data_IF_827380870666
#
_entry.id   IF_827380870666
#
_cell.length_a   1.000
_cell.length_b   1.000
_cell.length_c   1.000
_cell.angle_alpha   90.00
_cell.angle_beta   90.00
_cell.angle_gamma   90.00
#
_symmetry.space_group_name_H-M   'P 1'
#
loop_
_entity.id
_entity.type
_entity.pdbx_description
1 polymer ?
#
# COMPACT_ATOMS: atom_id res chain seq x y z
N UNK A 1 -1.73 20.11 14.94
CA UNK A 1 -0.77 19.35 15.24
C UNK A 1 -0.72 17.79 15.03
N UNK A 2 0.13 17.44 14.05
CA UNK A 2 0.23 15.85 13.71
C UNK A 2 0.34 15.08 14.82
N UNK A 3 -0.03 14.08 14.88
CA UNK A 3 0.22 13.11 16.67
C UNK A 3 1.49 12.19 15.99
N UNK A 4 2.40 13.07 16.58
CA UNK A 4 3.92 12.40 15.94
C UNK A 4 4.69 11.83 17.11
N UNK A 5 4.89 10.91 17.00
CA UNK A 5 5.43 9.54 18.14
C UNK A 5 6.61 9.13 17.78
N UNK A 6 7.64 9.85 18.60
CA UNK A 6 8.98 9.23 18.96
C UNK A 6 9.37 7.63 18.99
N UNK A 7 10.02 7.54 18.32
CA UNK A 7 10.29 5.46 18.38
C UNK A 7 11.81 5.70 18.99
N UNK A 8 11.75 5.02 20.49
CA UNK A 8 12.86 4.77 20.87
C UNK A 8 12.88 3.44 21.51
N UNK A 9 11.93 2.16 21.36
CA UNK A 9 11.91 0.96 21.43
C UNK A 9 11.07 0.28 20.06
N UNK A 10 11.87 -0.32 19.20
CA UNK A 10 11.03 -1.03 18.32
C UNK A 10 10.35 -2.14 18.26
N UNK A 11 10.19 -2.81 19.47
CA UNK A 11 9.54 -3.64 20.11
C UNK A 11 7.97 -3.46 20.23
N UNK A 12 7.81 -2.04 20.40
CA UNK A 12 6.36 -1.62 20.33
C UNK A 12 5.54 -2.51 19.21
N UNK A 13 4.30 -3.00 20.34
CA UNK A 13 3.03 -3.81 19.13
C UNK A 13 2.48 -3.19 18.15
N UNK A 14 2.11 -1.84 18.38
CA UNK A 14 1.87 -0.91 16.75
C UNK A 14 2.71 -0.63 16.06
N UNK A 15 4.00 -1.04 15.95
CA UNK A 15 4.85 -1.19 15.09
C UNK A 15 4.86 -2.42 14.17
N UNK A 16 4.00 -3.77 14.56
CA UNK A 16 4.23 -5.26 13.91
C UNK A 16 3.96 -5.31 12.76
N UNK A 17 2.57 -4.10 12.28
CA UNK A 17 2.02 -3.88 11.01
C UNK A 17 3.42 -3.47 9.67
N UNK A 18 4.44 -3.23 10.12
CA UNK A 18 5.72 -2.82 9.48
C UNK A 18 6.57 -3.77 9.53
N UNK A 19 7.07 -4.66 10.59
CA UNK A 19 8.27 -5.57 10.54
C UNK A 19 8.15 -6.37 10.62
N UNK A 20 7.11 -6.88 11.49
CA UNK A 20 6.97 -8.50 11.92
C UNK A 20 5.65 -9.15 11.55
N UNK A 21 4.66 -8.40 10.63
CA UNK A 21 3.92 -9.33 10.22
C UNK A 21 4.20 -9.46 8.44
N UNK A 22 3.60 -10.51 8.08
CA UNK A 22 3.80 -10.76 6.76
C UNK A 22 2.80 -10.12 5.81
N UNK A 23 3.04 -10.08 4.63
CA UNK A 23 2.32 -9.84 3.64
C UNK A 23 0.73 -10.58 3.51
N UNK A 24 0.72 -11.85 3.74
CA UNK A 24 -0.32 -12.83 3.96
C UNK A 24 -1.43 -12.25 5.31
N UNK A 25 -0.13 -12.56 6.47
CA UNK A 25 -0.73 -12.01 7.62
C UNK A 25 -1.80 -10.62 7.88
N UNK A 26 -1.33 -9.39 7.13
CA UNK A 26 -2.17 -8.10 6.55
C UNK A 26 -3.13 -8.67 6.02
N UNK A 27 -3.08 -9.59 4.93
CA UNK A 27 -4.46 -9.59 4.04
C UNK A 27 -5.55 -10.12 5.20
N UNK A 28 -4.79 -10.68 6.25
CA UNK A 28 -6.41 -11.77 6.70
C UNK A 28 -6.63 -10.97 7.89
N UNK A 29 -5.74 -9.90 8.21
CA UNK A 29 -5.46 -9.18 9.98
C UNK A 29 -6.73 -9.14 10.72
N UNK A 30 -7.97 -8.81 9.47
CA UNK A 30 -9.18 -8.58 10.33
C UNK A 30 -10.28 -9.56 9.63
N UNK A 31 -9.68 -10.75 9.44
CA UNK A 31 -10.68 -12.23 8.52
C UNK A 31 -12.09 -12.09 9.99
N UNK A 32 -13.11 -12.28 9.31
CA UNK A 32 -13.30 -11.79 7.74
C UNK A 32 -13.49 -10.90 6.95
N UNK A 33 -13.64 -9.59 7.75
CA UNK A 33 -13.03 -8.54 6.90
C UNK A 33 -12.03 -8.05 6.42
N UNK A 34 -12.15 -7.18 5.45
CA UNK A 34 -10.71 -6.98 4.63
C UNK A 34 -9.52 -6.00 5.35
N UNK A 35 -8.16 -6.75 5.42
CA UNK A 35 -7.78 -6.55 5.85
C UNK A 35 -6.99 -5.19 6.27
N UNK A 36 -5.23 -5.51 5.94
CA UNK A 36 -4.03 -4.52 5.99
C UNK A 36 -3.11 -4.37 4.70
N UNK A 37 -2.66 -3.72 4.23
CA UNK A 37 -1.98 -3.44 3.25
C UNK A 37 -0.88 -2.34 4.07
N UNK A 38 0.51 -1.98 3.41
CA UNK A 38 1.69 -1.24 3.56
C UNK A 38 1.90 -0.92 2.32
N UNK A 39 1.37 0.91 2.07
CA UNK A 39 2.17 1.28 1.17
C UNK A 39 3.28 2.05 1.27
N UNK A 40 4.70 2.21 0.47
CA UNK A 40 5.31 2.61 0.33
C UNK A 40 6.27 3.69 -0.54
N UNK A 41 6.16 5.01 0.21
CA UNK A 41 7.23 6.27 -0.86
C UNK A 41 5.70 6.93 -0.67
N UNK A 42 6.10 8.54 -0.26
CA UNK A 42 5.37 9.16 -0.44
C UNK A 42 4.40 9.38 -1.78
N UNK A 43 4.84 9.21 -2.78
CA UNK A 43 4.28 9.23 -4.26
C UNK A 43 2.68 8.51 -4.10
N UNK A 44 3.01 6.71 -3.70
CA UNK A 44 2.32 5.62 -3.70
C UNK A 44 1.34 5.52 -2.89
N UNK A 45 1.89 6.17 -1.40
CA UNK A 45 0.95 6.80 -0.76
C UNK A 45 -0.13 7.77 -0.45
N UNK A 46 0.06 8.57 -1.43
CA UNK A 46 -0.74 9.50 -1.86
C UNK A 46 -1.39 9.17 -2.79
N UNK A 47 -1.69 8.43 -3.95
CA UNK A 47 -2.22 7.38 -4.55
C UNK A 47 -3.37 6.89 -4.09
N UNK A 48 -2.82 6.12 -3.22
CA UNK A 48 -3.68 5.29 -2.44
C UNK A 48 -4.64 6.33 -1.62
N UNK A 49 -4.28 6.89 -1.22
CA UNK A 49 -5.31 7.99 0.00
C UNK A 49 -6.09 9.13 -1.27
N UNK A 50 -5.51 9.39 -2.10
CA UNK A 50 -6.73 10.33 -3.10
C UNK A 50 -7.62 8.96 -3.85
N UNK A 51 -7.20 7.45 -3.61
CA UNK A 51 -8.24 6.68 -4.44
C UNK A 51 -9.16 6.43 -3.28
N UNK A 52 -9.03 6.95 -1.88
CA UNK A 52 -9.88 6.85 -0.73
C UNK A 52 -9.49 5.48 -0.12
N UNK A 53 -8.41 5.03 -0.55
CA UNK A 53 -8.28 4.29 1.15
C UNK A 53 -7.82 4.70 2.65
N UNK A 54 -8.07 4.49 3.44
CA UNK A 54 -7.70 4.90 4.83
C UNK A 54 -6.58 4.41 5.34
N UNK A 55 -5.68 5.50 6.12
CA UNK A 55 -4.80 5.19 6.88
C UNK A 55 -5.32 5.01 8.28
N UNK A 56 -4.44 4.32 8.33
CA UNK A 56 -3.99 3.89 10.43
C UNK A 56 -3.08 4.31 10.79
N UNK A 57 -2.08 4.37 10.41
CA UNK A 57 -0.26 5.14 10.97
C UNK A 57 0.70 5.17 10.06
N UNK A 58 1.38 6.15 10.16
CA UNK A 58 2.41 6.13 9.17
C UNK A 58 3.37 6.07 10.27
N UNK A 59 5.03 5.89 9.32
CA UNK A 59 6.21 5.42 9.75
C UNK A 59 7.42 6.57 8.82
N UNK A 60 7.39 7.23 9.49
CA UNK A 60 8.49 7.97 8.76
C UNK A 60 10.17 8.22 9.43
N UNK A 61 10.88 8.39 8.88
CA UNK A 61 12.28 9.03 8.71
C UNK A 61 12.48 9.86 9.46
N UNK A 62 12.83 10.59 10.10
CA UNK A 62 12.77 11.29 11.01
C UNK A 62 13.21 12.83 9.70
N UNK A 63 14.43 12.63 8.75
CA UNK A 63 14.66 13.81 8.21
C UNK A 63 13.82 14.09 7.10
N UNK A 64 12.60 13.01 6.86
CA UNK A 64 11.70 13.00 6.15
C UNK A 64 10.77 13.77 6.11
N UNK A 65 10.46 14.18 7.30
CA UNK A 65 9.01 14.70 8.19
C UNK A 65 8.33 16.06 7.43
N UNK A 66 9.61 16.75 7.19
CA UNK A 66 9.73 18.21 6.72
C UNK A 66 9.61 18.36 4.77
N UNK A 67 9.62 16.89 4.26
CA UNK A 67 9.74 16.71 2.89
C UNK A 67 8.53 16.64 2.26
N UNK A 68 9.02 15.42 1.40
CA UNK A 68 6.98 15.30 0.58
C UNK A 68 6.53 14.67 1.53
N UNK A 69 6.83 13.58 2.39
CA UNK A 69 5.58 13.62 4.10
C UNK A 69 5.22 14.69 4.13
N UNK A 70 5.17 15.64 4.83
CA UNK A 70 4.72 16.76 5.43
C UNK A 70 3.52 17.11 4.89
N UNK A 71 3.01 17.02 3.39
CA UNK A 71 1.94 17.38 2.86
C UNK A 71 1.04 16.32 3.16
N UNK A 72 1.36 15.41 2.87
CA UNK A 72 0.66 13.98 3.00
C UNK A 72 0.06 13.97 4.93
N UNK A 73 1.05 13.91 5.28
CA UNK A 73 0.70 14.37 7.00
C UNK A 73 0.00 15.45 7.77
N UNK A 74 -0.03 16.23 7.18
CA UNK A 74 -0.99 17.67 7.27
C UNK A 74 -2.48 17.55 6.94
N UNK A 75 -2.74 16.70 6.16
CA UNK A 75 -3.87 16.64 5.54
C UNK A 75 -4.96 15.06 6.80
N UNK A 76 -4.11 14.38 7.60
CA UNK A 76 -3.79 13.71 8.14
C UNK A 76 -3.91 13.84 9.45
N UNK A 77 -4.44 14.90 10.25
CA UNK A 77 -3.94 15.30 11.73
C UNK A 77 -3.92 14.53 12.69
N UNK A 78 -4.95 13.60 12.59
CA UNK A 78 -5.80 12.52 14.05
C UNK A 78 -4.70 11.49 13.96
N UNK A 79 -4.12 10.76 12.53
CA UNK A 79 -3.40 9.82 12.40
C UNK A 79 -2.15 9.76 13.21
N UNK A 80 -1.70 8.12 13.88
CA UNK A 80 -0.41 8.82 14.81
C UNK A 80 0.30 8.49 13.51
N UNK A 81 1.55 9.50 13.55
CA UNK A 81 3.26 9.36 12.97
C UNK A 81 4.16 8.74 13.88
N UNK A 82 4.65 7.83 13.58
CA UNK A 82 5.81 6.83 14.23
C UNK A 82 6.97 7.39 13.81
N UNK A 83 7.99 7.95 14.60
CA UNK A 83 9.28 8.59 13.51
C UNK A 83 10.39 8.01 14.19
N UNK A 84 11.64 7.95 13.74
CA UNK A 84 13.09 7.42 14.12
C UNK A 84 14.31 7.34 13.37
N UNK A 85 15.13 7.73 13.64
CA UNK A 85 16.32 7.77 12.95
C UNK A 85 16.51 6.75 11.97
N UNK A 86 17.40 6.83 11.20
CA UNK A 86 17.75 6.02 9.93
C UNK A 86 18.35 4.20 10.30
N UNK A 87 19.21 4.19 11.16
CA UNK A 87 20.08 3.17 11.81
C UNK A 87 18.74 2.36 12.56
N UNK A 88 17.74 3.13 13.44
CA UNK A 88 16.54 2.34 14.02
C UNK A 88 15.55 1.86 12.99
N UNK A 89 14.63 2.52 12.00
CA UNK A 89 14.06 2.75 11.34
C UNK A 89 14.42 1.21 10.51
N UNK A 90 15.77 0.81 10.06
CA UNK A 90 16.60 -0.08 8.73
C UNK A 90 16.71 -0.93 9.81
N UNK A 91 16.93 -1.22 11.16
CA UNK A 91 17.46 -2.28 12.61
C UNK A 91 15.76 -2.92 12.40
N UNK A 92 14.73 -2.46 12.52
CA UNK A 92 13.40 -2.40 12.89
C UNK A 92 12.85 -3.14 11.22
N UNK A 93 12.69 -2.47 10.46
CA UNK A 93 12.19 -3.07 9.14
C UNK A 93 13.20 -3.96 8.27
N UNK A 94 14.64 -4.14 8.52
CA UNK A 94 15.69 -4.94 7.99
C UNK A 94 16.33 -4.16 6.60
N UNK A 95 15.81 -3.34 5.97
CA UNK A 95 16.05 -2.40 4.61
C UNK A 95 15.95 -0.86 5.15
N UNK A 96 16.20 -0.32 3.94
CA UNK A 96 16.43 0.98 3.93
C UNK A 96 14.71 1.77 3.59
N UNK A 97 14.11 2.33 4.12
CA UNK A 97 12.69 2.81 3.73
C UNK A 97 13.04 3.51 2.22
N UNK A 98 11.80 3.05 1.37
CA UNK A 98 11.81 3.72 -0.13
C UNK A 98 11.48 5.03 0.49
N UNK A 99 12.15 5.90 0.12
CA UNK A 99 11.67 7.56 0.18
C UNK A 99 11.45 7.70 1.98
N UNK A 100 11.49 7.30 2.69
CA UNK A 100 11.42 7.24 4.14
C UNK A 100 10.42 7.16 4.37
N UNK A 101 8.92 6.92 3.78
CA UNK A 101 7.51 6.74 4.63
C UNK A 101 7.05 5.35 4.16
N UNK A 102 6.49 5.04 4.96
CA UNK A 102 5.56 3.67 4.76
C UNK A 102 3.76 4.38 5.09
N UNK A 103 2.73 3.74 4.95
CA UNK A 103 1.86 3.99 5.75
C UNK A 103 1.50 2.88 5.95
N UNK A 104 0.38 2.36 6.89
CA UNK A 104 -0.26 1.18 6.92
C UNK A 104 -1.61 1.36 6.47
N UNK A 105 -2.79 0.69 5.55
CA UNK A 105 -3.81 1.16 5.34
C UNK A 105 -4.74 -0.04 5.77
N UNK A 106 -6.11 0.01 5.57
CA UNK A 106 -7.17 -0.52 5.25
C UNK A 106 -7.88 -1.05 4.10
N UNK A 107 -7.41 -1.90 3.93
CA UNK A 107 -8.14 -2.99 2.30
C UNK A 107 -9.57 -2.53 2.65
N UNK A 108 -10.11 -2.86 1.00
CA UNK A 108 -11.67 -2.25 0.86
C UNK A 108 -12.04 -3.86 0.14
N UNK A 109 -13.36 -4.49 0.48
CA UNK A 109 -13.97 -4.94 -0.26
C UNK A 109 -13.94 -4.59 -1.81
N UNK A 110 -13.54 -5.88 -2.46
CA UNK A 110 -13.76 -5.96 -4.21
C UNK A 110 -14.84 -5.65 -4.50
N UNK A 111 -14.78 -5.23 -5.96
CA UNK A 111 -15.97 -5.07 -6.63
C UNK A 111 -16.35 -6.72 -6.91
N UNK A 112 -17.54 -6.96 -7.30
CA UNK A 112 -17.64 -8.30 -7.80
C UNK A 112 -17.36 -8.06 -9.41
N UNK A 113 -17.32 -9.29 -10.52
CA UNK A 113 -17.00 -9.25 -11.88
C UNK A 113 -18.22 -8.88 -12.74
N UNK A 114 -19.04 -9.01 -12.62
CA UNK A 114 -20.42 -8.07 -13.18
C UNK A 114 -20.34 -6.56 -12.81
N UNK A 115 -20.07 -5.97 -11.30
CA UNK A 115 -19.70 -4.63 -11.12
C UNK A 115 -18.72 -4.25 -11.66
N UNK A 116 -17.33 -4.44 -12.29
CA UNK A 116 -16.29 -3.89 -12.51
C UNK A 116 -15.86 -4.01 -13.92
N UNK A 117 -16.97 -4.96 -14.59
CA UNK A 117 -17.27 -5.09 -16.33
C UNK A 117 -18.29 -4.35 -16.68
N UNK A 118 -19.03 -3.75 -15.92
CA UNK A 118 -20.04 -3.14 -16.63
C UNK A 118 -19.15 -1.72 -17.19
N UNK A 119 -19.98 -1.09 -18.63
CA UNK A 119 -19.24 0.13 -19.49
C UNK A 119 -17.63 -0.27 -19.51
N UNK A 120 -17.35 -1.04 -19.26
CA UNK A 120 -15.85 -1.08 -19.65
C UNK A 120 -15.81 -1.69 -21.27
N UNK A 121 -14.46 -1.60 -21.94
CA UNK A 121 -14.34 -1.92 -23.31
C UNK A 121 -12.87 -2.02 -23.14
N UNK A 122 -12.27 -2.50 -22.61
CA UNK A 122 -10.70 -2.88 -22.80
C UNK A 122 -10.48 -3.20 -21.23
N UNK A 123 -10.17 -4.59 -21.27
CA UNK A 123 -9.61 -5.55 -19.91
C UNK A 123 -8.38 -5.95 -20.15
N UNK A 124 -8.08 -6.42 -18.89
CA UNK A 124 -6.46 -6.93 -18.88
C UNK A 124 -7.15 -8.04 -17.82
N UNK A 125 -6.69 -9.25 -18.31
CA UNK A 125 -6.63 -10.36 -17.53
C UNK A 125 -5.74 -11.11 -17.39
N UNK A 126 -5.21 -11.92 -16.05
CA UNK A 126 -4.22 -12.18 -15.54
C UNK A 126 -4.14 -13.44 -14.86
N UNK A 127 -3.84 -14.39 -15.53
CA UNK A 127 -4.07 -15.72 -15.47
C UNK A 127 -2.03 -16.28 -14.68
N UNK A 128 -2.22 -16.89 -13.12
CA UNK A 128 -1.41 -17.61 -12.24
C UNK A 128 -0.27 -16.18 -12.72
N UNK A 129 -0.20 -15.44 -12.84
CA UNK A 129 1.35 -14.44 -12.34
C UNK A 129 1.10 -14.17 -10.74
N UNK A 130 1.75 -15.10 -10.59
CA UNK A 130 3.00 -15.36 -8.78
C UNK A 130 3.28 -14.35 -8.55
N UNK A 131 4.44 -13.49 -9.51
CA UNK A 131 5.78 -12.47 -9.09
C UNK A 131 4.76 -11.08 -8.66
N UNK A 132 5.20 -10.60 -7.57
CA UNK A 132 4.31 -9.22 -7.13
C UNK A 132 5.23 -7.98 -7.97
N UNK A 133 6.33 -8.17 -8.53
CA UNK A 133 7.14 -7.53 -9.32
C UNK A 133 6.24 -7.43 -10.63
N UNK A 134 6.13 -8.60 -10.98
CA UNK A 134 5.46 -8.71 -12.55
C UNK A 134 3.55 -8.41 -12.41
N UNK A 135 3.09 -8.33 -11.50
CA UNK A 135 2.02 -7.82 -10.99
C UNK A 135 1.66 -5.78 -11.16
N UNK A 136 2.76 -5.73 -10.49
CA UNK A 136 2.78 -3.96 -10.32
C UNK A 136 3.22 -3.50 -11.76
N UNK A 137 4.10 -4.10 -12.43
CA UNK A 137 4.80 -3.77 -14.03
C UNK A 137 3.24 -4.17 -14.90
N UNK A 138 2.49 -4.92 -15.00
CA UNK A 138 1.51 -5.01 -15.49
C UNK A 138 0.64 -4.21 -15.09
N UNK A 139 0.44 -3.99 -14.13
CA UNK A 139 -0.57 -2.79 -13.74
C UNK A 139 -0.07 -0.95 -14.35
N UNK A 140 1.41 -0.87 -13.85
CA UNK A 140 1.88 -0.04 -14.51
C UNK A 140 1.88 0.74 -16.42
N UNK A 141 1.73 -0.56 -17.08
CA UNK A 141 1.19 -0.83 -18.42
C UNK A 141 0.27 -0.84 -18.75
N UNK A 142 -1.13 -1.23 -17.48
CA UNK A 142 -2.43 -1.29 -18.23
C UNK A 142 -2.75 0.42 -17.79
N UNK A 143 -1.97 0.92 -16.82
CA UNK A 143 -2.80 2.41 -16.98
C UNK A 143 -2.05 2.85 -17.92
N UNK A 144 -1.13 3.16 -18.76
CA UNK A 144 0.04 3.68 -19.29
C UNK A 144 -1.10 3.17 -20.93
N UNK A 145 -1.43 2.02 -20.80
CA UNK A 145 -2.82 1.59 -22.05
C UNK A 145 -3.62 2.09 -22.27
N UNK A 146 -4.21 2.51 -20.83
CA UNK A 146 -5.76 2.77 -20.64
C UNK A 146 -6.77 2.09 -20.83
N UNK A 147 -6.03 0.97 -19.89
CA UNK A 147 -7.21 0.01 -19.78
C UNK A 147 -8.07 0.30 -18.70
N UNK A 148 -9.68 -0.10 -18.70
CA UNK A 148 -10.68 -0.04 -17.94
C UNK A 148 -10.42 -0.47 -16.92
N UNK A 149 -10.10 -1.75 -16.99
CA UNK A 149 -10.24 -2.92 -15.39
C UNK A 149 -9.07 -3.58 -15.51
N UNK A 150 -8.80 -4.47 -14.56
CA UNK A 150 -7.98 -5.57 -14.85
C UNK A 150 -8.36 -6.88 -13.63
N UNK A 151 -8.45 -8.10 -14.55
CA UNK A 151 -9.19 -9.23 -13.63
C UNK A 151 -8.11 -9.93 -13.15
N UNK A 152 -8.13 -10.94 -12.43
CA UNK A 152 -6.95 -11.58 -11.70
C UNK A 152 -7.58 -12.95 -11.68
N UNK A 153 -6.58 -13.93 -12.20
CA UNK A 153 -7.63 -15.93 -11.39
C UNK A 153 -6.69 -15.72 -9.76
N UNK A 154 -6.91 -16.52 -8.71
CA UNK A 154 -6.92 -16.48 -7.62
C UNK A 154 -5.50 -16.91 -7.09
N UNK A 155 -4.96 -17.77 -8.17
CA UNK A 155 -3.16 -17.65 -8.59
C UNK A 155 -2.17 -17.13 -8.53
N UNK A 156 -3.02 -15.32 -9.03
CA UNK A 156 -1.92 -14.45 -9.04
C UNK A 156 -1.51 -13.61 -7.32
N UNK A 157 0.07 -13.21 -7.75
CA UNK A 157 -0.12 -12.69 -6.34
C UNK A 157 -1.12 -11.21 -6.30
N UNK A 158 -1.18 -10.65 -4.86
CA UNK A 158 -2.45 -9.51 -4.72
C UNK A 158 -1.38 -8.49 -5.05
N UNK A 159 -2.12 -7.50 -5.74
CA UNK A 159 -2.00 -6.45 -6.01
C UNK A 159 -1.68 -5.29 -5.40
N UNK A 160 -1.97 -5.28 -3.74
CA UNK A 160 -1.68 -4.67 -2.96
C UNK A 160 -0.43 -5.34 -2.27
N UNK A 161 0.09 -6.20 -2.50
CA UNK A 161 1.42 -6.82 -1.66
C UNK A 161 2.52 -4.76 -2.24
N UNK A 162 2.95 -4.65 -1.16
CA UNK A 162 4.14 -3.50 -0.72
C UNK A 162 4.81 -3.71 -2.16
N UNK A 163 5.14 -4.64 -2.61
CA UNK A 163 5.97 -5.10 -3.77
C UNK A 163 5.40 -4.74 -5.01
N UNK A 164 3.96 -4.61 -5.44
CA UNK A 164 3.50 -5.23 -6.35
C UNK A 164 3.01 -3.62 -6.37
N UNK A 165 2.25 -3.48 -4.84
CA UNK A 165 2.02 -1.32 -5.76
C UNK A 165 3.30 -0.56 -6.02
N UNK A 166 4.23 -0.72 -5.07
CA UNK A 166 5.49 0.36 -5.08
C UNK A 166 5.62 -0.09 -6.76
N UNK A 167 6.33 -0.97 -7.68
CA UNK A 167 6.74 -0.86 -9.00
C UNK A 167 5.43 -0.53 -9.82
N UNK A 168 4.60 -0.58 -9.38
CA UNK A 168 3.14 -0.32 -10.14
C UNK A 168 3.27 1.41 -10.41
N UNK A 169 4.10 2.02 -9.09
CA UNK A 169 4.15 2.88 -8.95
C UNK A 169 2.62 3.87 -8.34
N UNK A 170 1.78 2.89 -7.69
CA UNK A 170 0.54 3.44 -7.15
C UNK A 170 -0.50 3.30 -8.52
N UNK A 171 -0.61 2.73 -9.48
CA UNK A 171 -1.22 2.54 -10.45
C UNK A 171 -2.39 0.89 -10.07
N UNK A 172 -1.82 0.49 -9.01
CA UNK A 172 -2.88 -0.38 -8.72
C UNK A 172 -4.09 -0.07 -7.86
N UNK A 173 -4.06 1.51 -7.63
CA UNK A 173 -5.27 1.84 -6.38
C UNK A 173 -5.93 2.65 -7.78
N UNK A 174 -5.49 3.02 -9.36
CA UNK A 174 -6.32 4.04 -10.33
C UNK A 174 -7.00 3.32 -11.03
N UNK A 175 -6.79 1.75 -11.42
CA UNK A 175 -7.41 1.03 -12.09
C UNK A 175 -8.08 0.23 -11.51
N UNK A 176 -9.43 -0.10 -11.58
CA UNK A 176 -10.77 -0.85 -11.02
C UNK A 176 -9.76 -2.76 -11.06
N UNK A 177 -10.05 -3.33 -10.10
CA UNK A 177 -9.25 -4.73 -10.17
C UNK A 177 -9.80 -5.69 -9.45
N UNK A 178 -10.51 -6.70 -9.57
CA UNK A 178 -11.27 -8.12 -9.31
C UNK A 178 -10.56 -9.14 -8.95
N UNK A 179 -10.75 -10.49 -8.48
CA UNK A 179 -10.51 -12.24 -8.37
C UNK A 179 -11.21 -12.39 -9.02
N UNK A 180 -11.48 -13.20 -10.17
CA UNK A 180 -12.23 -14.39 -10.44
C UNK A 180 -12.25 -16.09 -10.50
#
# INVERSE_FOLDING_TARGET
MNNIIEINDITVPELDVYARTSEVQLLRYYEPKPGLFIAESPKVIERALNAGYEPLSFLVEHKDLEGEAKQILERYPKIPVYTAEYDVLVGMTGYALARGMLCAMKRRRLPSVEEICQNTSRIAILENVVNPTNIGAIFRSAAALHMDAVLLTSGCSDPLYRRAARVSMGTVFQIPWTYF
#
